data_IF_402461535510
#
_entry.id   IF_402461535510
#
_cell.length_a   1.000
_cell.length_b   1.000
_cell.length_c   1.000
_cell.angle_alpha   90.00
_cell.angle_beta   90.00
_cell.angle_gamma   90.00
#
_symmetry.space_group_name_H-M   'P 1'
#
loop_
_entity.id
_entity.type
_entity.pdbx_description
1 polymer ?
#
# COMPACT_ATOMS: atom_id res chain seq x y z
N UNK A 1 8.01 -5.38 -14.21
CA UNK A 1 7.58 -3.69 -14.24
C UNK A 1 6.39 -3.78 -12.97
N UNK A 2 5.99 -3.51 -11.88
CA UNK A 2 5.77 -3.63 -10.54
C UNK A 2 4.25 -2.16 -11.19
N UNK A 3 2.95 -2.07 -11.00
CA UNK A 3 1.63 -1.35 -11.06
C UNK A 3 1.34 -1.25 -9.75
N UNK A 4 1.35 0.03 -9.20
CA UNK A 4 -0.22 0.53 -8.39
C UNK A 4 -0.79 0.82 -9.31
N UNK A 5 -2.33 0.73 -9.34
CA UNK A 5 -3.20 1.58 -8.89
C UNK A 5 -4.09 2.58 -8.22
N UNK A 6 -4.96 3.08 -8.46
CA UNK A 6 -5.53 4.30 -7.74
C UNK A 6 -6.84 4.07 -8.27
N UNK A 7 -8.00 4.21 -7.65
CA UNK A 7 -9.69 4.15 -8.01
C UNK A 7 -10.10 4.80 -6.91
N UNK A 8 -11.88 4.68 -7.07
CA UNK A 8 -12.63 5.09 -6.32
C UNK A 8 -13.46 3.74 -5.37
N UNK A 9 -12.81 2.75 -5.95
CA UNK A 9 -13.18 1.03 -5.49
C UNK A 9 -14.94 0.91 -5.76
N UNK A 10 -15.62 1.32 -6.50
CA UNK A 10 -17.12 1.19 -6.62
C UNK A 10 -16.41 0.46 -8.49
N UNK A 11 -16.25 1.33 -9.41
CA UNK A 11 -16.39 0.77 -10.64
C UNK A 11 -14.83 -0.21 -11.21
N UNK A 12 -13.98 0.46 -10.28
CA UNK A 12 -12.09 0.24 -10.49
C UNK A 12 -12.13 -1.36 -10.03
N UNK A 13 -13.00 -2.09 -9.72
CA UNK A 13 -12.35 -3.26 -8.26
C UNK A 13 -11.28 -4.27 -9.26
N UNK A 14 -12.21 -4.40 -10.54
CA UNK A 14 -11.37 -5.45 -11.69
C UNK A 14 -10.55 -5.09 -11.70
N UNK A 15 -10.01 -3.62 -11.75
CA UNK A 15 -8.42 -3.19 -11.98
C UNK A 15 -7.49 -3.02 -11.08
N UNK A 16 -8.09 -2.21 -9.70
CA UNK A 16 -7.63 -3.15 -8.27
C UNK A 16 -7.18 -4.34 -8.07
N UNK A 17 -7.91 -5.70 -8.36
CA UNK A 17 -7.68 -6.81 -8.24
C UNK A 17 -6.29 -7.20 -8.66
N UNK A 18 -6.31 -6.68 -10.36
CA UNK A 18 -5.17 -6.80 -11.19
C UNK A 18 -4.07 -6.68 -11.09
N UNK A 19 -3.56 -5.14 -10.17
CA UNK A 19 -2.88 -4.47 -9.66
C UNK A 19 -2.09 -5.28 -8.97
N UNK A 20 -0.07 -4.87 -8.81
CA UNK A 20 0.19 -5.08 -8.00
C UNK A 20 0.11 -4.82 -6.33
N UNK A 21 -0.27 -3.54 -6.62
CA UNK A 21 -1.16 -2.67 -5.06
C UNK A 21 -1.86 -2.06 -5.69
N UNK A 22 -3.53 -2.17 -4.99
CA UNK A 22 -4.39 -1.53 -5.44
C UNK A 22 -4.76 -0.33 -3.77
N UNK A 23 -4.63 0.82 -4.61
CA UNK A 23 -5.58 2.42 -3.47
C UNK A 23 -6.31 2.33 -4.18
N UNK A 24 -7.62 2.94 -2.89
CA UNK A 24 -8.91 3.46 -2.91
C UNK A 24 -8.78 4.76 -2.22
N UNK A 25 -9.57 5.59 -3.19
CA UNK A 25 -9.60 7.15 -2.61
C UNK A 25 -10.88 7.26 -1.95
N UNK A 26 -11.32 7.51 -0.87
CA UNK A 26 -13.01 7.68 -0.36
C UNK A 26 -12.80 7.62 1.26
N UNK A 27 -14.20 8.51 1.65
CA UNK A 27 -14.39 8.54 3.64
C UNK A 27 -14.48 7.37 3.81
N UNK A 28 -14.76 6.18 3.07
CA UNK A 28 -15.00 5.05 3.09
C UNK A 28 -16.45 4.54 3.81
N UNK A 29 -17.28 4.56 2.80
CA UNK A 29 -18.25 3.96 2.24
C UNK A 29 -18.19 2.27 2.17
N UNK A 30 -18.39 1.74 2.95
CA UNK A 30 -18.43 -0.26 2.98
C UNK A 30 -17.94 -0.22 1.85
N UNK A 31 -18.52 -0.28 0.41
CA UNK A 31 -18.31 -0.86 -0.57
C UNK A 31 -16.79 -0.88 -1.18
N UNK A 32 -16.03 0.08 -0.87
CA UNK A 32 -15.22 0.12 -1.11
C UNK A 32 -13.76 -0.52 -0.81
N UNK A 33 -14.11 -1.29 0.37
CA UNK A 33 -13.01 -2.45 1.33
C UNK A 33 -12.15 -3.14 0.96
N UNK A 34 -13.33 -3.98 0.49
CA UNK A 34 -13.55 -5.43 0.19
C UNK A 34 -12.03 -6.21 -0.97
N UNK A 35 -11.69 -4.84 -2.24
CA UNK A 35 -10.88 -5.39 -3.13
C UNK A 35 -9.59 -4.31 -2.90
N UNK A 36 -9.20 -3.34 -1.77
CA UNK A 36 -7.95 -2.59 -1.90
C UNK A 36 -7.29 -2.94 -1.18
N UNK A 37 -5.74 -3.03 -1.10
CA UNK A 37 -4.49 -3.39 -0.19
C UNK A 37 -4.62 -1.58 0.71
N UNK A 38 -4.75 -1.06 0.34
CA UNK A 38 -4.90 0.45 0.92
C UNK A 38 -5.77 1.58 0.53
N UNK A 39 -6.56 2.17 1.57
CA UNK A 39 -7.13 2.79 1.61
C UNK A 39 -6.85 4.49 1.93
N UNK A 40 -7.02 4.94 1.32
CA UNK A 40 -7.08 6.70 1.66
C UNK A 40 -8.11 7.30 2.42
N UNK A 41 -7.54 7.84 3.56
CA UNK A 41 -8.77 8.24 4.01
C UNK A 41 -9.22 9.63 3.89
N UNK A 42 -8.05 10.60 3.92
CA UNK A 42 -8.20 11.51 3.88
C UNK A 42 -8.77 12.17 2.84
N UNK A 43 -8.85 11.72 1.62
CA UNK A 43 -9.38 11.66 0.22
C UNK A 43 -8.11 11.97 -0.75
N UNK A 44 -6.86 12.63 -0.10
CA UNK A 44 -5.72 13.17 -0.72
C UNK A 44 -5.14 12.47 -1.19
N UNK A 45 -4.35 12.53 -2.46
CA UNK A 45 -3.66 11.33 -3.30
C UNK A 45 -2.28 11.54 -3.05
N UNK A 46 -1.67 12.96 -2.12
CA UNK A 46 -0.67 12.45 -1.68
C UNK A 46 -0.59 11.38 -0.71
N UNK A 47 -0.90 10.87 -0.25
CA UNK A 47 -1.62 9.90 0.80
C UNK A 47 -0.78 8.69 -0.52
N UNK A 48 -0.88 8.57 -0.97
CA UNK A 48 -0.19 7.44 -1.88
C UNK A 48 1.35 7.72 -2.06
N UNK A 49 2.01 9.07 -2.26
CA UNK A 49 3.60 9.35 -2.25
C UNK A 49 3.78 8.85 -0.67
N UNK A 50 3.31 9.34 0.29
CA UNK A 50 3.50 8.84 1.76
C UNK A 50 3.33 7.18 1.70
N UNK A 51 1.95 6.73 1.98
CA UNK A 51 2.45 4.85 1.66
C UNK A 51 3.35 4.62 0.80
N UNK A 52 4.63 5.18 0.01
CA UNK A 52 5.74 4.26 -0.84
C UNK A 52 7.14 5.21 0.07
N UNK A 53 6.79 6.23 0.95
CA UNK A 53 8.15 6.69 1.37
C UNK A 53 8.00 5.53 2.61
N UNK A 54 6.97 5.16 3.68
CA UNK A 54 6.12 4.69 5.00
C UNK A 54 7.04 3.42 4.29
N UNK A 55 6.22 2.85 3.54
CA UNK A 55 7.01 1.22 2.62
C UNK A 55 8.60 1.32 2.84
N UNK A 56 9.05 1.81 1.85
CA UNK A 56 10.77 1.87 1.76
C UNK A 56 11.33 2.13 3.14
N UNK A 57 11.08 2.95 4.13
CA UNK A 57 11.48 3.09 5.35
C UNK A 57 11.66 2.02 6.12
N UNK A 58 10.14 1.26 6.48
CA UNK A 58 9.85 0.34 6.81
C UNK A 58 10.67 -1.24 6.04
N UNK A 59 10.85 -1.31 4.86
CA UNK A 59 11.66 -2.03 4.33
C UNK A 59 12.68 -2.10 4.69
N UNK A 60 13.19 -0.66 4.85
CA UNK A 60 14.92 -0.62 5.09
C UNK A 60 15.57 -1.15 7.01
N UNK A 61 14.05 -0.72 8.18
CA UNK A 61 14.08 -0.90 9.17
C UNK A 61 14.18 -2.78 9.08
N UNK A 62 13.43 -3.10 8.08
CA UNK A 62 13.40 -4.80 8.54
C UNK A 62 14.73 -5.38 7.76
N UNK A 63 15.40 -5.09 6.17
CA UNK A 63 16.55 -5.53 6.41
C UNK A 63 17.82 -5.28 7.21
N UNK A 64 17.58 -4.25 7.72
CA UNK A 64 18.37 -3.46 9.29
C UNK A 64 18.10 -4.90 10.37
N UNK A 65 17.14 -5.30 10.88
CA UNK A 65 17.00 -5.88 11.56
C UNK A 65 17.55 -7.59 11.48
N UNK A 66 16.79 -8.08 9.95
CA UNK A 66 17.30 -9.58 9.88
C UNK A 66 19.00 -9.38 9.85
N UNK A 67 19.36 -8.36 8.91
CA UNK A 67 20.48 -8.69 8.67
C UNK A 67 21.67 -8.54 10.76
N UNK A 68 21.15 -7.84 11.45
CA UNK A 68 21.41 -7.97 12.88
C UNK A 68 21.60 -9.21 13.53
N UNK A 69 20.58 -9.75 13.70
CA UNK A 69 19.46 -11.35 13.43
C UNK A 69 20.53 -12.25 13.38
N UNK A 70 21.09 -12.34 12.18
CA UNK A 70 22.08 -12.98 11.39
C UNK A 70 23.04 -13.08 11.54
N UNK A 71 23.58 -11.62 12.15
CA UNK A 71 25.05 -11.49 12.24
C UNK A 71 25.80 -11.95 13.72
N UNK A 72 24.53 -11.30 14.52
CA UNK A 72 24.56 -12.51 15.97
C UNK A 72 24.45 -13.51 16.49
N UNK A 73 23.76 -14.00 16.31
CA UNK A 73 23.36 -15.26 15.38
C UNK A 73 24.92 -16.48 14.75
N UNK A 74 25.79 -15.51 14.36
CA UNK A 74 27.06 -16.36 13.63
C UNK A 74 27.90 -16.45 14.44
#
# INVERSE_FOLDING_TARGET
MRVTFVGDGINDAPVLSHADVGFVIGTGTDVAIEPADVVLMSGDLCGVVNAFEISDRSMRNIRQNLFWTSAVSM
#
